data_IF_179558259960
#
_entry.id   IF_179558259960
#
_cell.length_a   1.000
_cell.length_b   1.000
_cell.length_c   1.000
_cell.angle_alpha   90.00
_cell.angle_beta   90.00
_cell.angle_gamma   90.00
#
_symmetry.space_group_name_H-M   'P 1'
#
loop_
_entity.id
_entity.type
_entity.pdbx_description
1 polymer ?
#
# COMPACT_ATOMS: atom_id res chain seq x y z
N UNK A 1 -4.25 27.93 -5.36
CA UNK A 1 -4.68 27.31 -4.55
C UNK A 1 -4.37 25.69 -5.11
N UNK A 2 -5.73 25.44 -6.08
CA UNK A 2 -5.90 24.31 -5.61
C UNK A 2 -5.13 23.02 -6.34
N UNK A 3 -4.44 23.84 -7.63
CA UNK A 3 -3.65 22.83 -8.08
C UNK A 3 -2.13 22.36 -7.35
N UNK A 4 -1.65 22.95 -6.42
CA UNK A 4 -0.56 22.80 -5.52
C UNK A 4 -1.23 21.78 -4.25
N UNK A 5 -2.27 22.32 -4.13
CA UNK A 5 -2.86 21.26 -3.07
C UNK A 5 -3.34 19.40 -3.55
N UNK A 6 -3.60 19.59 -4.81
CA UNK A 6 -3.61 18.51 -5.53
C UNK A 6 -2.71 17.33 -5.94
N UNK A 7 -1.69 18.36 -6.28
CA UNK A 7 -0.59 17.10 -6.58
C UNK A 7 0.06 17.59 -5.45
N UNK A 8 0.29 17.93 -4.41
CA UNK A 8 0.49 17.31 -2.56
C UNK A 8 -0.32 16.11 -2.53
N UNK A 9 -1.42 15.74 -2.71
CA UNK A 9 -2.28 14.56 -2.47
C UNK A 9 -1.86 13.49 -3.39
N UNK A 10 -1.77 13.87 -4.65
CA UNK A 10 -0.98 12.55 -5.41
C UNK A 10 -0.22 12.15 -5.05
N UNK A 11 1.33 13.33 -4.61
CA UNK A 11 2.45 13.08 -4.53
C UNK A 11 2.27 11.76 -2.83
N UNK A 12 1.45 12.36 -1.65
CA UNK A 12 1.93 11.87 -0.73
C UNK A 12 0.81 10.74 -0.58
N UNK A 13 -0.36 10.30 -1.60
CA UNK A 13 -0.88 9.19 -1.84
C UNK A 13 0.38 8.19 -2.47
N UNK A 14 0.65 8.09 -3.81
CA UNK A 14 1.90 7.94 -4.18
C UNK A 14 3.05 7.58 -3.03
N UNK A 15 3.20 8.39 -2.28
CA UNK A 15 4.10 7.46 -1.18
C UNK A 15 3.64 6.50 -0.44
N UNK A 16 2.40 6.97 -0.01
CA UNK A 16 1.79 5.92 1.09
C UNK A 16 2.01 4.49 0.48
N UNK A 17 1.05 4.79 -0.77
CA UNK A 17 1.01 3.38 -1.60
C UNK A 17 2.42 2.83 -1.50
N UNK A 18 3.47 3.47 -2.29
CA UNK A 18 4.72 2.69 -1.99
C UNK A 18 5.23 1.97 -1.35
N UNK A 19 5.22 3.03 0.19
CA UNK A 19 5.56 2.13 1.19
C UNK A 19 5.16 1.07 1.33
N UNK A 20 3.18 1.12 1.46
CA UNK A 20 2.32 -0.13 1.86
C UNK A 20 3.04 -1.65 0.79
N UNK A 21 3.67 -0.86 -0.54
CA UNK A 21 3.29 -1.93 -1.33
C UNK A 21 4.95 -2.62 -1.54
N UNK A 22 5.79 -2.01 -0.96
CA UNK A 22 7.00 -2.28 -0.78
C UNK A 22 7.10 -3.03 0.41
N UNK A 23 6.60 -2.37 1.88
CA UNK A 23 7.04 -3.53 2.97
C UNK A 23 5.80 -4.41 3.29
N UNK A 24 4.70 -4.32 2.55
CA UNK A 24 3.91 -5.71 2.33
C UNK A 24 4.60 -6.72 1.33
N UNK A 25 4.77 -6.40 0.15
CA UNK A 25 5.27 -7.25 -0.83
C UNK A 25 6.53 -7.62 -0.36
N UNK A 26 7.45 -7.11 0.79
CA UNK A 26 8.34 -7.82 1.18
C UNK A 26 8.00 -9.15 2.06
N UNK A 27 7.48 -8.74 2.58
CA UNK A 27 6.39 -10.18 3.29
C UNK A 27 5.84 -10.71 2.59
N UNK A 28 4.54 -10.72 1.33
CA UNK A 28 4.49 -11.60 0.78
C UNK A 28 5.16 -12.66 -0.17
N UNK A 29 6.89 -12.01 -0.41
CA UNK A 29 7.28 -12.72 -1.03
C UNK A 29 8.49 -13.92 0.02
N UNK A 30 8.12 -13.32 1.16
CA UNK A 30 9.11 -14.19 2.27
C UNK A 30 8.23 -15.48 1.94
N UNK A 31 9.00 -16.56 2.23
CA UNK A 31 9.05 -18.08 2.79
C UNK A 31 8.00 -17.91 3.69
N UNK A 32 6.78 -19.07 4.28
CA UNK A 32 6.07 -19.32 4.50
C UNK A 32 5.41 -18.48 5.18
N UNK A 33 5.17 -17.17 5.58
CA UNK A 33 4.70 -15.95 5.87
C UNK A 33 3.87 -16.03 4.98
N UNK A 34 4.42 -15.56 3.81
CA UNK A 34 3.80 -14.98 2.97
C UNK A 34 2.52 -15.35 2.15
N UNK A 35 2.57 -16.55 2.12
CA UNK A 35 1.21 -17.33 1.67
C UNK A 35 0.20 -17.04 2.92
N UNK A 36 0.43 -17.96 4.78
CA UNK A 36 -0.18 -17.64 5.85
C UNK A 36 -0.84 -16.70 5.77
N UNK A 37 -0.13 -15.74 5.49
CA UNK A 37 -0.50 -13.99 5.85
C UNK A 37 -1.56 -13.54 4.69
N UNK A 38 -1.36 -14.40 3.72
CA UNK A 38 -2.18 -13.91 2.91
C UNK A 38 -3.64 -14.69 2.71
N UNK A 39 -3.40 -15.62 2.73
CA UNK A 39 -4.83 -16.54 2.90
C UNK A 39 -5.61 -15.95 4.60
N UNK A 40 -4.74 -15.32 5.09
CA UNK A 40 -5.84 -15.10 6.70
C UNK A 40 -5.98 -13.55 5.88
N UNK A 41 -5.37 -12.51 5.34
CA UNK A 41 -5.72 -11.43 4.46
C UNK A 41 -6.80 -11.32 4.07
N UNK A 42 -6.86 -12.45 2.70
CA UNK A 42 -8.23 -12.36 2.04
C UNK A 42 -9.46 -12.40 2.99
N UNK A 43 -9.82 -13.12 4.30
CA UNK A 43 -10.49 -13.52 4.83
C UNK A 43 -11.04 -11.99 6.03
N UNK A 44 -9.74 -11.66 6.16
CA UNK A 44 -9.80 -10.42 7.71
C UNK A 44 -9.83 -8.64 6.90
N UNK A 45 -8.99 -9.08 5.97
CA UNK A 45 -9.01 -7.35 5.13
C UNK A 45 -8.46 -7.11 3.69
N UNK A 46 -9.58 -6.67 3.00
CA UNK A 46 -9.11 -6.65 1.55
C UNK A 46 -8.29 -5.93 1.39
N UNK A 47 -7.98 -4.95 2.38
CA UNK A 47 -6.95 -3.68 1.79
C UNK A 47 -5.33 -4.52 1.99
N UNK A 48 -5.15 -5.42 3.02
CA UNK A 48 -4.22 -5.95 3.21
C UNK A 48 -3.53 -7.02 1.93
N UNK A 49 -4.62 -7.95 1.98
CA UNK A 49 -4.87 -8.59 0.93
C UNK A 49 -4.59 -7.61 -1.02
N UNK A 50 -5.15 -6.75 -1.19
CA UNK A 50 -4.62 -5.87 -2.20
C UNK A 50 -3.44 -5.61 -2.06
N UNK A 51 -2.49 -5.02 -0.80
CA UNK A 51 -1.06 -4.73 -0.71
C UNK A 51 -0.38 -6.06 -0.73
N UNK A 52 0.07 -7.10 -0.06
CA UNK A 52 0.27 -8.35 -0.46
C UNK A 52 0.13 -8.51 -2.35
N UNK A 53 -0.92 -8.61 -2.61
CA UNK A 53 -0.71 -8.82 -3.96
C UNK A 53 -0.21 -8.25 -4.85
N UNK A 54 -0.70 -6.64 -4.80
CA UNK A 54 0.15 -5.77 -5.52
C UNK A 54 1.86 -5.71 -5.46
N UNK A 55 1.82 -5.31 -4.04
CA UNK A 55 3.44 -5.89 -3.09
C UNK A 55 4.16 -6.71 -4.07
N UNK A 56 3.99 -7.88 -3.95
CA UNK A 56 4.59 -9.01 -4.78
C UNK A 56 5.04 -9.15 -5.73
N UNK A 57 4.12 -8.53 -6.93
CA UNK A 57 4.29 -8.37 -8.07
C UNK A 57 5.35 -6.93 -8.87
N UNK A 58 4.95 -6.03 -7.96
CA UNK A 58 5.88 -4.65 -8.02
C UNK A 58 7.04 -5.10 -7.39
N UNK A 59 7.82 -5.74 -6.73
CA UNK A 59 8.51 -6.03 -5.96
C UNK A 59 9.69 -6.94 -6.69
N UNK A 60 8.70 -7.84 -7.28
CA UNK A 60 9.15 -8.84 -8.26
C UNK A 60 9.51 -7.88 -9.57
N UNK A 61 8.60 -7.46 -9.95
CA UNK A 61 9.13 -7.16 -10.75
C UNK A 61 9.72 -6.07 -11.37
N UNK A 62 10.05 -5.15 -10.44
CA UNK A 62 11.17 -4.57 -9.99
C UNK A 62 12.90 -4.90 -9.69
N UNK A 63 12.37 -6.55 -9.19
CA UNK A 63 13.53 -7.12 -8.81
C UNK A 63 14.18 -6.65 -7.88
N UNK A 64 13.26 -5.89 -6.45
CA UNK A 64 13.48 -5.30 -5.32
C UNK A 64 12.92 -6.91 -4.25
N UNK A 65 12.92 -7.89 -4.42
CA UNK A 65 12.41 -9.30 -3.63
C UNK A 65 13.39 -8.76 -2.63
N UNK A 66 14.16 -9.42 -3.18
CA UNK A 66 15.84 -9.12 -1.46
C UNK A 66 15.32 -8.61 -0.70
N UNK A 67 15.59 -7.06 -1.19
CA UNK A 67 15.89 -5.61 -0.14
C UNK A 67 14.73 -5.63 0.38
N UNK A 68 13.53 -5.81 -0.04
CA UNK A 68 12.16 -5.52 0.48
C UNK A 68 11.57 -6.88 1.55
N UNK A 69 12.15 -8.39 1.03
CA UNK A 69 12.15 -9.21 2.21
C UNK A 69 13.30 -9.02 3.28
N UNK A 70 14.49 -8.21 3.23
CA UNK A 70 14.86 -8.25 4.29
C UNK A 70 14.82 -6.84 4.93
N UNK A 71 14.11 -5.76 4.73
CA UNK A 71 13.49 -4.75 5.09
C UNK A 71 12.25 -5.18 6.08
N UNK A 72 11.53 -5.90 5.28
CA UNK A 72 9.91 -6.55 6.38
C UNK A 72 10.35 -7.23 7.44
N UNK A 73 11.39 -8.04 7.04
CA UNK A 73 12.32 -8.99 7.91
C UNK A 73 12.78 -8.41 9.33
N UNK A 74 13.42 -6.95 8.99
CA UNK A 74 13.71 -6.02 10.03
C UNK A 74 12.95 -5.63 10.79
N UNK A 75 11.68 -5.29 10.25
CA UNK A 75 10.46 -4.58 10.89
C UNK A 75 9.28 -5.45 11.61
N UNK A 76 9.30 -6.61 11.49
CA UNK A 76 8.59 -7.44 11.77
C UNK A 76 9.73 -8.57 12.02
N UNK A 77 10.79 -8.84 13.09
CA UNK A 77 11.34 -9.94 13.25
C UNK A 77 10.98 -10.43 14.36
N UNK A 78 9.96 -9.91 15.02
CA UNK A 78 9.38 -11.02 16.64
C UNK A 78 8.44 -11.35 15.49
N UNK A 79 7.46 -10.79 14.80
CA UNK A 79 6.35 -11.61 14.84
C UNK A 79 6.58 -12.76 13.50
N UNK A 80 7.87 -12.27 12.80
CA UNK A 80 7.83 -13.49 11.91
C UNK A 80 8.68 -14.91 13.12
N UNK A 81 9.75 -14.18 13.69
CA UNK A 81 9.81 -15.69 14.65
C UNK A 81 8.61 -16.53 15.75
N UNK A 82 7.51 -15.64 16.00
CA UNK A 82 6.12 -16.39 16.44
C UNK A 82 5.14 -16.21 15.64
N UNK A 83 5.37 -17.17 14.49
CA UNK A 83 4.48 -17.39 13.70
C UNK A 83 4.03 -18.86 13.76
N UNK A 84 4.53 -19.19 14.61
CA UNK A 84 3.84 -20.82 14.83
C UNK A 84 2.89 -20.66 15.93
N UNK A 85 3.03 -19.51 16.68
CA UNK A 85 1.83 -19.94 17.95
C UNK A 85 0.25 -19.59 17.95
N UNK A 86 0.19 -18.85 16.88
CA UNK A 86 -1.49 -18.61 16.55
C UNK A 86 -1.71 -17.98 14.99
N UNK A 87 -2.24 -19.01 13.49
CA UNK A 87 -1.79 -18.34 12.40
C UNK A 87 -3.15 -17.74 12.41
N UNK A 88 -4.31 -17.58 12.95
CA UNK A 88 -5.60 -16.82 12.98
C UNK A 88 -5.54 -15.91 13.46
N UNK A 89 -4.22 -15.06 14.07
CA UNK A 89 -4.36 -13.66 14.72
C UNK A 89 -3.06 -13.17 13.95
N UNK A 90 -2.35 -13.97 12.84
CA UNK A 90 -1.07 -13.73 12.52
C UNK A 90 -1.24 -11.88 11.97
N UNK A 91 -2.34 -11.65 11.12
CA UNK A 91 -2.42 -10.34 10.39
C UNK A 91 -2.43 -9.32 11.43
N UNK A 92 -3.46 -9.59 12.56
CA UNK A 92 -3.60 -8.24 13.74
C UNK A 92 -1.99 -8.30 14.07
N UNK A 93 -1.51 -9.25 14.22
CA UNK A 93 -0.38 -8.80 15.06
C UNK A 93 0.79 -8.23 13.78
N UNK A 94 1.03 -8.40 12.81
CA UNK A 94 1.31 -7.50 12.14
C UNK A 94 1.21 -5.93 11.95
N UNK A 95 -0.38 -5.87 11.69
CA UNK A 95 -1.33 -4.61 11.70
C UNK A 95 -1.08 -4.23 12.99
N UNK A 96 -0.66 -4.93 14.33
CA UNK A 96 -0.44 -4.18 15.76
C UNK A 96 1.22 -3.68 15.91
N UNK A 97 2.25 -4.60 15.06
CA UNK A 97 2.99 -4.50 15.50
C UNK A 97 3.47 -2.79 14.22
N UNK A 98 2.63 -2.33 13.97
CA UNK A 98 3.02 -1.43 12.76
C UNK A 98 3.69 -0.35 13.50
N UNK A 99 4.15 0.83 13.21
CA UNK A 99 4.50 2.83 13.80
C UNK A 99 3.11 3.15 13.54
N UNK A 100 2.67 3.97 14.36
CA UNK A 100 1.64 4.78 13.66
C UNK A 100 1.68 5.28 12.72
N UNK A 101 2.99 5.74 12.55
CA UNK A 101 3.27 6.39 10.97
C UNK A 101 2.96 5.60 9.64
N UNK A 102 2.94 3.86 9.89
CA UNK A 102 2.83 2.91 9.04
C UNK A 102 1.54 2.92 8.62
N UNK A 103 0.60 2.56 10.20
CA UNK A 103 -0.89 2.33 10.07
C UNK A 103 -1.39 3.75 9.53
N UNK A 104 -0.63 4.74 10.01
CA UNK A 104 -1.79 6.08 8.81
C UNK A 104 -1.55 5.82 7.31
N UNK A 105 -0.03 5.57 7.03
CA UNK A 105 -0.16 5.50 5.62
C UNK A 105 -0.76 4.25 5.10
N UNK A 106 -1.09 3.48 5.79
CA UNK A 106 -2.13 1.88 5.69
C UNK A 106 -3.24 2.40 4.69
N UNK A 107 -4.26 3.02 6.30
CA UNK A 107 -5.59 3.39 5.84
C UNK A 107 -5.45 4.21 5.39
N UNK A 108 -4.64 5.35 5.19
CA UNK A 108 -4.52 6.60 4.84
C UNK A 108 -4.26 6.50 3.21
N UNK A 109 -3.52 5.78 2.60
CA UNK A 109 -3.20 5.48 1.01
C UNK A 109 -4.61 5.31 0.14
N UNK A 110 -5.80 4.50 0.66
CA UNK A 110 -6.84 4.16 -0.07
C UNK A 110 -8.23 5.37 0.20
N UNK A 111 -7.93 6.10 1.34
CA UNK A 111 -8.55 7.53 1.09
C UNK A 111 -7.78 8.39 0.51
N UNK A 112 -6.66 8.75 0.40
CA UNK A 112 -5.96 9.86 0.26
C UNK A 112 -6.07 9.51 -1.88
N UNK A 113 -6.12 8.19 -2.47
CA UNK A 113 -6.62 7.64 -3.79
C UNK A 113 -8.01 8.89 -3.68
N UNK A 114 -8.79 7.65 -3.23
CA UNK A 114 -10.38 8.65 -3.19
C UNK A 114 -10.20 10.12 -3.40
N UNK A 115 -9.78 11.06 -2.17
CA UNK A 115 -9.95 12.05 -2.13
C UNK A 115 -9.07 12.40 -3.66
N UNK A 116 -8.40 12.35 -4.22
CA UNK A 116 -7.14 12.56 -4.89
C UNK A 116 -8.03 12.41 -6.66
N UNK A 117 -8.88 11.18 -6.62
CA UNK A 117 -9.64 11.41 -7.51
C UNK A 117 -10.75 12.25 -7.40
N UNK A 118 -11.26 12.07 -6.51
CA UNK A 118 -12.40 13.32 -6.50
C UNK A 118 -11.85 14.97 -6.72
N UNK A 119 -10.99 15.30 -6.18
CA UNK A 119 -10.09 16.50 -6.43
C UNK A 119 -10.00 16.66 -8.28
N UNK A 120 -9.55 15.79 -8.44
CA UNK A 120 -9.22 15.67 -9.99
C UNK A 120 -10.37 15.35 -11.07
N UNK A 121 -11.21 14.74 -10.42
CA UNK A 121 -12.49 14.60 -11.31
C UNK A 121 -13.16 16.27 -11.47
N UNK A 122 -13.54 16.95 -10.22
CA UNK A 122 -13.68 18.07 -10.24
C UNK A 122 -13.08 18.96 -10.81
N UNK A 123 -12.05 18.37 -11.54
CA UNK A 123 -11.53 19.85 -12.30
C UNK A 123 -11.84 20.68 -13.13
N UNK A 124 -12.46 21.57 -13.58
CA UNK A 124 -12.45 22.39 -14.35
C UNK A 124 -12.25 21.97 -15.70
N UNK A 125 -13.30 21.42 -16.65
CA UNK A 125 -12.19 21.31 -18.18
C UNK A 125 -12.30 22.97 -18.51
N UNK A 126 -11.22 23.12 -18.97
CA UNK A 126 -11.13 24.40 -19.63
C UNK A 126 -11.53 24.07 -21.44
N UNK A 127 -12.87 24.50 -21.33
CA UNK A 127 -14.02 24.15 -22.61
C UNK A 127 -12.66 24.77 -23.69
N UNK A 128 -12.28 24.45 -24.57
CA UNK A 128 -11.45 24.94 -25.56
C UNK A 128 -12.55 25.33 -26.58
N UNK A 129 -13.00 26.71 -26.86
CA UNK A 129 -13.77 26.59 -27.97
C UNK A 129 -13.02 26.58 -29.24
N UNK A 130 -13.47 25.84 -29.70
CA UNK A 130 -12.97 25.46 -31.16
C UNK A 130 -13.34 26.69 -31.56
N UNK A 131 -11.55 27.87 -32.15
CA UNK A 131 -12.36 29.51 -32.71
C UNK A 131 -13.10 28.83 -33.99
N UNK A 132 -14.47 29.23 -33.79
CA UNK A 132 -14.78 29.64 -35.60
C UNK A 132 -13.77 30.73 -36.02
N UNK A 133 -13.60 30.37 -37.15
CA UNK A 133 -12.81 31.11 -38.43
C UNK A 133 -13.96 31.10 -39.19
N UNK A 134 -14.30 32.00 -39.71
CA UNK A 134 -15.18 32.28 -41.20
C UNK A 134 -14.77 31.89 -41.73
#
# INVERSE_FOLDING_TARGET
MGKLIRAMCWILTGWFLAYNVYVWGGLAVTPTIGKQLREQATLQSPIAASYLFLGRHAVSAAGLSDRAMARSGKLFAEEIADTESLPQLILNRFLAAQSPSARLAYYGAPLLLVLSLVLHARRPKQIRSFGRRD
#
